data_IF_570998212360
#
_entry.id   IF_570998212360
#
_cell.length_a   1.000
_cell.length_b   1.000
_cell.length_c   1.000
_cell.angle_alpha   90.00
_cell.angle_beta   90.00
_cell.angle_gamma   90.00
#
_symmetry.space_group_name_H-M   'P 1'
#
loop_
_entity.id
_entity.type
_entity.pdbx_description
1 polymer ?
#
# COMPACT_ATOMS: atom_id res chain seq x y z
N UNK A 1 -2.99 -35.90 17.16
CA UNK A 1 -3.11 -34.91 16.89
C UNK A 1 -2.48 -34.83 15.08
N UNK A 2 -2.91 -34.48 14.10
CA UNK A 2 -2.44 -33.91 12.71
C UNK A 2 -1.25 -33.70 13.29
N UNK A 3 0.08 -33.66 12.54
CA UNK A 3 0.99 -32.89 12.38
C UNK A 3 0.83 -31.87 11.33
N UNK A 4 1.19 -30.42 12.30
CA UNK A 4 0.78 -29.13 11.61
C UNK A 4 1.64 -28.95 10.05
N UNK A 5 1.75 -28.55 8.94
CA UNK A 5 2.36 -28.13 7.93
C UNK A 5 3.00 -26.74 8.34
N UNK A 6 4.06 -26.62 8.26
CA UNK A 6 4.71 -25.20 8.60
C UNK A 6 5.07 -24.88 7.38
N UNK A 7 5.37 -23.42 7.17
CA UNK A 7 5.94 -22.84 6.40
C UNK A 7 6.64 -21.72 6.49
N UNK A 8 7.65 -21.37 5.87
CA UNK A 8 8.48 -20.01 5.69
C UNK A 8 7.40 -18.89 5.69
N UNK A 9 7.94 -17.51 5.95
CA UNK A 9 7.06 -16.68 5.25
C UNK A 9 6.86 -16.61 3.73
N UNK A 10 5.90 -16.26 3.15
CA UNK A 10 5.94 -15.91 1.52
C UNK A 10 6.60 -14.48 1.15
N UNK A 11 6.79 -14.33 0.13
CA UNK A 11 7.76 -12.85 -0.41
C UNK A 11 6.87 -11.86 -0.06
N UNK A 12 5.51 -11.79 -0.24
CA UNK A 12 5.00 -10.64 0.22
C UNK A 12 4.75 -10.40 1.66
N UNK A 13 4.68 -11.27 2.77
CA UNK A 13 4.71 -11.36 3.78
C UNK A 13 6.46 -10.68 4.85
N UNK A 14 7.34 -11.16 3.95
CA UNK A 14 8.77 -11.05 4.35
C UNK A 14 8.99 -9.72 4.05
N UNK A 15 8.46 -8.61 3.04
CA UNK A 15 8.49 -7.19 3.21
C UNK A 15 7.76 -6.54 4.27
N UNK A 16 6.75 -7.36 5.06
CA UNK A 16 5.86 -6.26 6.00
C UNK A 16 6.54 -6.74 6.99
N UNK A 17 7.05 -7.99 7.36
CA UNK A 17 8.35 -8.55 8.62
C UNK A 17 9.60 -7.37 8.63
N UNK A 18 9.74 -7.63 7.33
CA UNK A 18 11.04 -6.38 7.40
C UNK A 18 11.14 -5.06 7.64
N UNK A 19 9.96 -4.71 7.99
CA UNK A 19 9.77 -3.54 8.06
C UNK A 19 9.28 -3.52 9.94
N UNK A 20 8.74 -4.55 10.28
CA UNK A 20 8.78 -4.90 11.66
C UNK A 20 9.88 -5.05 12.36
N UNK A 21 11.05 -5.75 11.63
CA UNK A 21 12.12 -6.21 12.49
C UNK A 21 13.20 -4.97 12.02
N UNK A 22 13.07 -3.74 11.80
CA UNK A 22 13.81 -2.32 11.13
C UNK A 22 13.37 -1.96 12.16
N UNK A 23 12.18 -1.45 12.95
CA UNK A 23 11.76 -0.38 13.73
C UNK A 23 11.57 -0.91 14.82
N UNK A 24 11.42 0.17 15.80
CA UNK A 24 11.36 0.00 17.22
C UNK A 24 10.24 -0.74 17.46
N UNK A 25 9.23 0.09 16.57
CA UNK A 25 7.24 0.62 16.95
C UNK A 25 6.88 -0.86 15.92
N UNK A 26 6.32 -2.18 16.72
CA UNK A 26 5.55 -2.83 16.10
C UNK A 26 4.51 -2.87 15.28
N UNK A 27 3.65 -1.40 15.87
CA UNK A 27 2.55 -0.92 15.09
C UNK A 27 2.80 -0.63 13.83
N UNK A 28 3.81 -0.52 13.07
CA UNK A 28 3.96 -0.42 11.60
C UNK A 28 3.21 -1.26 10.45
N UNK A 29 3.07 -2.26 10.85
CA UNK A 29 2.53 -3.54 10.31
C UNK A 29 1.38 -3.58 10.90
N UNK A 30 0.52 -2.60 11.34
CA UNK A 30 -0.71 -2.73 11.92
C UNK A 30 -1.35 -2.13 10.65
N UNK A 31 -2.29 -2.56 10.08
CA UNK A 31 -3.54 -2.09 9.21
C UNK A 31 -5.03 -1.57 9.93
N UNK A 32 -5.73 -0.22 10.07
CA UNK A 32 -6.61 0.06 10.83
C UNK A 32 -7.43 0.58 9.58
N UNK A 33 -8.49 0.10 9.40
CA UNK A 33 -9.65 0.31 8.62
C UNK A 33 -11.06 -0.01 8.98
N UNK A 34 -11.85 0.54 8.45
CA UNK A 34 -13.16 0.77 8.34
C UNK A 34 -14.53 0.70 7.61
N UNK A 35 -15.21 0.38 8.12
CA UNK A 35 -16.46 0.48 6.64
C UNK A 35 -17.87 0.91 7.34
N UNK A 36 -18.37 1.88 6.76
CA UNK A 36 -19.65 2.22 7.71
C UNK A 36 -20.71 1.69 6.92
N UNK A 37 -21.76 1.33 7.89
CA UNK A 37 -23.07 0.14 7.16
C UNK A 37 -23.96 0.90 7.23
N UNK A 38 -25.46 0.55 6.76
CA UNK A 38 -26.75 0.56 6.93
C UNK A 38 -27.20 1.17 8.55
N UNK A 39 -28.00 2.27 8.60
CA UNK A 39 -28.43 2.09 10.56
C UNK A 39 -29.14 1.15 10.98
N UNK A 40 -30.03 0.52 10.01
CA UNK A 40 -31.13 -1.08 10.60
C UNK A 40 -30.30 -2.60 10.49
N UNK A 41 -28.06 -2.09 10.89
CA UNK A 41 -27.55 -3.08 10.90
C UNK A 41 -27.87 -4.36 12.02
N UNK A 42 -27.80 -5.26 12.12
CA UNK A 42 -28.04 -6.24 13.26
C UNK A 42 -26.92 -6.57 13.45
N UNK A 43 -26.45 -6.12 14.48
CA UNK A 43 -24.80 -6.74 15.18
C UNK A 43 -24.96 -7.89 15.99
N UNK A 44 -25.61 -8.77 16.37
CA UNK A 44 -25.51 -10.20 16.38
C UNK A 44 -25.60 -11.00 15.29
N UNK A 45 -26.41 -10.66 14.03
CA UNK A 45 -26.34 -11.21 12.86
C UNK A 45 -24.69 -10.76 12.38
N UNK A 46 -24.16 -10.01 12.33
CA UNK A 46 -23.10 -9.16 12.15
C UNK A 46 -21.79 -10.18 12.53
N UNK A 47 -22.21 -10.24 13.95
CA UNK A 47 -21.32 -10.81 14.96
C UNK A 47 -20.95 -13.08 14.19
N UNK A 48 -22.46 -13.04 14.00
CA UNK A 48 -22.25 -14.72 12.83
C UNK A 48 -21.93 -14.49 11.97
N UNK A 49 -22.28 -13.51 11.11
CA UNK A 49 -21.52 -13.52 9.52
C UNK A 49 -20.56 -13.46 9.52
N UNK A 50 -19.09 -12.41 10.67
CA UNK A 50 -17.46 -12.12 10.84
C UNK A 50 -17.04 -13.95 11.31
N UNK A 51 -17.68 -14.41 12.30
CA UNK A 51 -17.35 -16.08 12.41
C UNK A 51 -17.50 -16.85 11.37
N UNK A 52 -18.08 -16.81 10.63
CA UNK A 52 -18.49 -17.47 9.82
C UNK A 52 -17.14 -17.25 8.66
N UNK A 53 -17.11 -15.63 8.06
CA UNK A 53 -16.21 -15.50 7.59
C UNK A 53 -14.65 -15.79 8.13
N UNK A 54 -14.30 -15.98 9.11
CA UNK A 54 -13.42 -16.48 9.83
C UNK A 54 -13.13 -18.07 9.22
N UNK A 55 -13.84 -18.42 9.24
CA UNK A 55 -14.27 -20.18 8.99
C UNK A 55 -13.94 -19.93 7.41
N UNK A 56 -14.23 -19.24 6.47
CA UNK A 56 -14.29 -19.43 5.25
C UNK A 56 -12.80 -18.57 4.50
N UNK A 57 -12.51 -17.88 5.48
CA UNK A 57 -10.91 -17.82 4.89
C UNK A 57 -10.16 -18.18 5.98
N UNK A 58 -8.76 -19.04 5.35
CA UNK A 58 -7.87 -19.93 5.96
C UNK A 58 -6.93 -18.54 6.71
N UNK A 59 -6.70 -17.59 5.53
CA UNK A 59 -5.59 -16.51 6.15
C UNK A 59 -5.81 -15.71 6.95
N UNK A 60 -7.48 -16.00 7.87
CA UNK A 60 -7.98 -15.26 9.42
C UNK A 60 -7.54 -16.36 10.21
N UNK A 61 -7.00 -17.09 10.08
CA UNK A 61 -6.59 -18.48 11.45
C UNK A 61 -4.79 -18.75 11.20
N UNK A 62 -4.13 -18.00 10.50
CA UNK A 62 -2.73 -17.95 10.25
C UNK A 62 -2.42 -18.11 12.14
N UNK A 63 -1.29 -18.67 12.16
CA UNK A 63 -0.65 -18.88 13.41
C UNK A 63 0.96 -18.37 13.14
N UNK A 64 1.78 -17.67 13.66
CA UNK A 64 3.39 -17.18 13.65
C UNK A 64 3.93 -17.95 15.01
N UNK A 65 5.04 -18.33 14.63
CA UNK A 65 5.87 -18.67 15.85
C UNK A 65 7.15 -18.56 15.33
N UNK A 66 8.32 -18.39 16.29
CA UNK A 66 9.36 -18.57 15.86
C UNK A 66 10.32 -19.75 16.17
N UNK A 67 11.06 -20.27 14.93
CA UNK A 67 11.80 -21.25 14.81
C UNK A 67 13.44 -21.25 14.41
N UNK A 68 14.20 -21.56 15.05
CA UNK A 68 15.65 -21.22 14.57
C UNK A 68 15.93 -20.23 14.43
N UNK A 69 15.14 -18.53 15.28
CA UNK A 69 15.22 -17.38 15.02
C UNK A 69 15.10 -17.10 13.45
N UNK A 70 14.12 -17.90 12.87
CA UNK A 70 12.86 -17.68 11.42
C UNK A 70 11.33 -17.30 12.00
N UNK A 71 11.10 -16.60 11.77
CA UNK A 71 9.60 -16.51 11.61
C UNK A 71 8.74 -17.14 10.55
N UNK A 72 7.73 -18.18 11.27
CA UNK A 72 7.29 -19.37 10.73
C UNK A 72 5.83 -19.62 10.98
N UNK A 73 4.90 -19.75 9.84
CA UNK A 73 3.50 -19.88 10.31
C UNK A 73 2.84 -21.32 9.57
N UNK A 74 2.08 -21.43 10.62
CA UNK A 74 0.96 -22.50 10.10
C UNK A 74 -0.76 -22.03 10.20
N UNK A 75 -1.53 -22.63 9.64
CA UNK A 75 -3.10 -23.01 9.33
C UNK A 75 -3.84 -23.34 9.83
N UNK A 76 -4.29 -22.63 11.43
CA UNK A 76 -5.10 -23.92 12.29
C UNK A 76 -6.50 -23.93 11.49
N UNK A 77 -7.25 -25.26 11.57
CA UNK A 77 -8.37 -25.97 10.80
C UNK A 77 -9.29 -24.83 11.55
N UNK A 78 -9.63 -24.34 12.95
CA UNK A 78 -10.74 -23.90 13.02
C UNK A 78 -10.01 -22.89 14.29
N UNK A 79 -11.18 -22.13 14.45
CA UNK A 79 -10.69 -20.60 15.56
C UNK A 79 -12.06 -20.29 16.08
N UNK A 80 -12.20 -20.32 17.77
CA UNK A 80 -12.87 -20.15 18.26
C UNK A 80 -13.46 -19.23 18.29
N UNK A 81 -15.16 -19.23 18.55
CA UNK A 81 -16.05 -18.62 18.11
C UNK A 81 -15.55 -16.84 18.93
N UNK A 82 -15.65 -15.49 18.39
CA UNK A 82 -15.41 -14.37 18.91
C UNK A 82 -16.68 -13.75 18.94
N UNK A 83 -16.73 -13.45 20.53
CA UNK A 83 -17.42 -12.35 20.79
C UNK A 83 -16.99 -10.60 20.58
N UNK A 84 -18.08 -10.02 19.79
CA UNK A 84 -17.28 -8.79 19.21
C UNK A 84 -18.23 -7.60 20.20
N UNK A 85 -17.68 -6.96 20.67
CA UNK A 85 -18.22 -6.09 21.34
C UNK A 85 -18.49 -4.67 20.75
N UNK A 86 -20.25 -4.42 20.59
CA UNK A 86 -20.81 -3.33 20.16
C UNK A 86 -20.08 -1.82 21.04
N UNK A 87 -19.57 -0.70 20.56
CA UNK A 87 -19.21 0.18 21.18
C UNK A 87 -20.00 1.42 21.01
N UNK A 88 -20.36 2.10 21.52
CA UNK A 88 -21.31 3.50 21.10
C UNK A 88 -19.91 4.95 21.67
N UNK A 89 -20.18 5.55 20.30
CA UNK A 89 -19.52 6.90 20.64
C UNK A 89 -21.09 7.51 20.58
N UNK A 90 -21.14 8.89 21.84
CA UNK A 90 -21.87 10.20 22.03
C UNK A 90 -21.22 11.46 21.37
N UNK A 91 -19.98 11.64 21.01
CA UNK A 91 -19.46 12.87 20.41
C UNK A 91 -18.58 12.30 19.18
N UNK A 92 -17.98 13.40 18.54
CA UNK A 92 -16.69 13.25 17.17
C UNK A 92 -15.46 12.86 18.09
N UNK A 93 -15.52 13.62 19.46
CA UNK A 93 -14.02 13.88 19.88
C UNK A 93 -13.42 12.34 21.12
N UNK A 94 -14.78 11.98 21.01
CA UNK A 94 -15.02 10.54 21.87
C UNK A 94 -14.19 9.72 20.84
N UNK A 95 -14.70 9.37 19.94
CA UNK A 95 -14.37 8.58 18.68
C UNK A 95 -13.16 8.81 18.33
N UNK A 96 -12.51 10.28 18.16
CA UNK A 96 -10.93 10.55 17.53
C UNK A 96 -10.67 9.85 18.54
N UNK A 97 -10.52 10.25 19.85
CA UNK A 97 -9.45 10.02 20.97
C UNK A 97 -9.57 8.22 21.34
N UNK A 98 -10.39 7.29 21.09
CA UNK A 98 -10.82 6.40 20.58
C UNK A 98 -9.43 5.54 19.34
N UNK A 99 -9.55 6.41 18.07
CA UNK A 99 -8.81 5.84 17.12
C UNK A 99 -7.08 6.47 17.28
N UNK A 100 -6.97 7.09 17.86
CA UNK A 100 -5.99 8.32 18.33
C UNK A 100 -5.34 7.03 19.48
N UNK A 101 -5.80 6.17 20.64
CA UNK A 101 -5.20 5.38 21.36
C UNK A 101 -5.11 4.34 20.82
N UNK A 102 -6.41 3.43 19.71
CA UNK A 102 -6.04 2.26 19.32
C UNK A 102 -5.49 2.19 18.35
N UNK A 103 -4.89 3.05 17.57
CA UNK A 103 -3.85 3.17 16.49
C UNK A 103 -2.77 2.80 17.18
N UNK A 104 -2.15 3.40 18.58
CA UNK A 104 -1.09 3.41 19.35
C UNK A 104 -0.52 1.89 19.58
N UNK A 105 -1.44 1.27 19.69
CA UNK A 105 -0.98 0.00 20.19
C UNK A 105 -0.84 -1.29 18.99
N UNK A 106 0.24 -2.21 19.31
CA UNK A 106 0.52 -2.92 18.63
C UNK A 106 -0.01 -4.04 18.52
N UNK A 107 -0.11 -5.02 17.27
CA UNK A 107 -1.06 -6.63 17.30
C UNK A 107 0.25 -7.37 17.60
N UNK A 108 -0.19 -8.08 18.65
CA UNK A 108 0.64 -9.21 19.01
C UNK A 108 0.57 -10.61 17.92
N UNK A 109 1.29 -10.30 17.11
CA UNK A 109 0.89 -11.25 16.29
C UNK A 109 1.79 -12.75 16.75
N UNK A 110 2.62 -13.00 17.37
CA UNK A 110 3.39 -14.60 17.75
C UNK A 110 2.46 -15.16 18.95
N UNK A 111 1.75 -13.69 19.93
CA UNK A 111 0.58 -14.18 20.85
C UNK A 111 -0.98 -14.30 20.76
N UNK A 112 -1.36 -13.06 20.12
CA UNK A 112 -2.34 -12.38 20.19
C UNK A 112 -3.19 -12.77 19.12
N UNK A 113 -4.64 -11.89 18.58
CA UNK A 113 -5.11 -12.12 17.41
C UNK A 113 -4.91 -11.18 16.44
N UNK A 114 -4.51 -11.71 15.00
CA UNK A 114 -4.12 -11.32 14.05
C UNK A 114 -5.50 -10.31 13.32
N UNK A 115 -6.13 -10.51 13.93
CA UNK A 115 -7.73 -9.59 13.44
C UNK A 115 -8.11 -8.64 15.03
N UNK A 116 -8.37 -7.91 15.21
CA UNK A 116 -9.19 -7.23 16.30
C UNK A 116 -10.90 -6.17 15.10
N UNK A 117 -11.73 -7.00 15.44
CA UNK A 117 -12.85 -6.13 14.99
C UNK A 117 -13.82 -5.49 16.58
N UNK A 118 -14.34 -4.36 15.82
CA UNK A 118 -15.05 -3.54 16.58
C UNK A 118 -16.25 -3.21 15.86
N UNK A 119 -17.42 -3.46 16.46
CA UNK A 119 -18.47 -2.41 16.01
C UNK A 119 -18.99 -1.47 16.64
N UNK A 120 -19.21 -0.77 16.12
CA UNK A 120 -19.65 0.97 15.87
C UNK A 120 -20.42 1.60 16.23
N UNK A 121 -21.47 2.48 17.08
CA UNK A 121 -21.94 2.98 16.59
C UNK A 121 -21.60 4.65 17.15
N UNK A 122 -21.51 5.63 15.84
CA UNK A 122 -21.10 6.65 16.08
C UNK A 122 -22.27 7.95 16.21
N UNK A 123 -21.48 8.70 16.87
CA UNK A 123 -22.53 10.18 17.26
C UNK A 123 -23.49 10.41 16.30
N UNK A 124 -23.14 10.62 15.04
CA UNK A 124 -24.31 11.06 13.96
C UNK A 124 -24.66 10.08 13.15
N UNK A 125 -25.29 8.75 14.10
CA UNK A 125 -26.28 7.11 13.79
C UNK A 125 -25.47 6.60 13.19
N UNK A 126 -24.28 6.61 12.66
CA UNK A 126 -23.70 5.93 11.81
C UNK A 126 -23.26 4.91 12.83
N UNK A 127 -23.72 3.05 11.83
CA UNK A 127 -22.87 1.84 12.26
C UNK A 127 -21.59 1.94 11.54
N UNK A 128 -20.96 1.21 12.67
CA UNK A 128 -19.25 0.54 11.49
C UNK A 128 -18.86 -0.57 11.85
N UNK A 129 -18.37 -1.12 11.02
CA UNK A 129 -17.51 -2.33 11.39
C UNK A 129 -16.15 -1.58 11.47
N UNK A 130 -14.85 -1.77 12.09
CA UNK A 130 -13.65 -1.41 12.82
C UNK A 130 -12.81 -2.57 12.23
N UNK A 131 -11.93 -2.75 11.57
CA UNK A 131 -10.63 -3.77 11.69
C UNK A 131 -9.05 -3.00 11.93
N UNK A 132 -8.43 -3.80 13.02
CA UNK A 132 -7.04 -3.95 13.10
C UNK A 132 -6.69 -5.34 12.90
N UNK A 133 -6.31 -4.93 11.74
CA UNK A 133 -5.42 -6.57 11.31
C UNK A 133 -3.95 -6.05 10.90
N UNK A 134 -2.87 -6.98 11.22
CA UNK A 134 -1.59 -7.30 11.14
C UNK A 134 -1.72 -7.50 9.73
N UNK A 135 -0.48 -6.96 9.16
CA UNK A 135 -0.10 -6.32 7.59
C UNK A 135 0.26 -7.90 7.35
N UNK A 136 1.02 -8.67 7.94
CA UNK A 136 1.69 -9.98 7.88
C UNK A 136 0.37 -10.90 6.85
N UNK A 137 -1.01 -10.83 7.54
CA UNK A 137 -2.19 -11.47 7.27
C UNK A 137 -2.94 -10.87 6.03
N UNK A 138 -3.15 -9.62 6.08
CA UNK A 138 -4.27 -9.25 4.78
C UNK A 138 -3.23 -7.75 4.71
N UNK A 139 -3.59 -7.64 3.55
CA UNK A 139 -3.22 -6.42 2.33
C UNK A 139 -4.24 -5.49 2.15
N UNK A 140 -4.53 -4.13 1.85
CA UNK A 140 -5.56 -3.35 1.37
C UNK A 140 -6.26 -4.23 0.89
N UNK A 141 -6.15 -4.78 -0.25
CA UNK A 141 -6.99 -5.76 -0.88
C UNK A 141 -7.53 -6.74 -0.69
N UNK A 142 -7.10 -7.80 0.24
CA UNK A 142 -7.28 -8.74 0.84
C UNK A 142 -7.87 -8.46 2.17
N UNK A 143 -8.79 -7.10 2.81
CA UNK A 143 -9.41 -6.38 3.92
C UNK A 143 -10.35 -6.33 2.48
N UNK A 144 -10.43 -5.69 1.63
CA UNK A 144 -11.70 -5.19 0.77
C UNK A 144 -12.40 -6.58 0.34
N UNK A 145 -11.79 -7.70 -0.10
CA UNK A 145 -12.52 -9.03 -0.01
C UNK A 145 -12.57 -9.64 1.39
N UNK A 146 -12.41 -9.42 2.49
CA UNK A 146 -12.51 -9.73 3.58
C UNK A 146 -14.04 -9.23 3.87
N UNK A 147 -13.80 -7.81 3.94
CA UNK A 147 -15.26 -6.43 3.73
C UNK A 147 -16.42 -7.24 2.76
N UNK A 148 -16.48 -7.44 1.79
CA UNK A 148 -17.05 -8.12 0.60
C UNK A 148 -17.59 -9.24 1.18
N UNK A 149 -16.96 -10.11 1.46
CA UNK A 149 -17.33 -11.88 1.99
C UNK A 149 -18.17 -11.59 3.25
N UNK A 150 -18.05 -10.61 4.22
CA UNK A 150 -18.39 -9.95 5.58
C UNK A 150 -20.07 -9.96 5.10
N UNK A 151 -20.25 -8.97 4.33
CA UNK A 151 -21.46 -8.77 3.71
C UNK A 151 -22.43 -9.12 3.16
N UNK A 152 -21.74 -9.85 2.41
CA UNK A 152 -22.41 -11.10 1.24
C UNK A 152 -22.80 -11.67 2.32
N UNK A 153 -22.27 -12.64 3.38
CA UNK A 153 -22.66 -13.18 4.62
C UNK A 153 -23.69 -13.17 4.83
N UNK A 154 -23.38 -11.22 5.78
CA UNK A 154 -24.45 -11.18 6.39
C UNK A 154 -25.95 -11.45 5.74
N UNK A 155 -25.86 -10.48 4.14
CA UNK A 155 -26.98 -10.75 3.64
C UNK A 155 -27.58 -11.63 3.82
N UNK A 156 -26.98 -12.68 3.08
CA UNK A 156 -27.30 -14.47 3.06
C UNK A 156 -27.88 -14.72 4.11
N UNK A 157 -27.24 -14.70 5.35
CA UNK A 157 -27.87 -14.78 6.28
C UNK A 157 -29.09 -14.06 7.11
N UNK A 158 -29.15 -13.28 6.83
CA UNK A 158 -30.52 -11.98 7.00
C UNK A 158 -31.60 -12.55 6.23
N UNK A 159 -31.18 -12.89 4.91
CA UNK A 159 -32.43 -13.21 3.90
C UNK A 159 -32.65 -14.61 3.97
N UNK A 160 -32.17 -15.48 4.55
CA UNK A 160 -32.12 -17.04 4.80
C UNK A 160 -32.29 -17.47 2.87
N UNK A 161 -30.74 -17.35 2.46
CA UNK A 161 -30.22 -17.12 1.03
C UNK A 161 -28.83 -17.83 1.20
N UNK A 162 -28.28 -18.56 0.59
CA UNK A 162 -27.51 -19.58 0.46
C UNK A 162 -26.03 -18.77 0.38
N UNK A 163 -24.96 -19.50 1.17
CA UNK A 163 -23.90 -18.43 1.43
C UNK A 163 -23.17 -18.10 0.04
N UNK A 164 -22.24 -16.96 -0.75
CA UNK A 164 -21.57 -17.01 -1.45
C UNK A 164 -20.62 -17.55 -1.61
N UNK A 165 -20.07 -18.16 -3.17
CA UNK A 165 -19.35 -18.93 -3.41
C UNK A 165 -17.94 -18.95 -2.00
N UNK A 166 -17.39 -20.01 -1.56
CA UNK A 166 -15.74 -20.16 -1.27
C UNK A 166 -14.70 -19.85 -1.37
N UNK A 167 -14.23 -18.61 -1.10
CA UNK A 167 -13.07 -18.00 -1.12
C UNK A 167 -12.01 -19.13 -1.34
N UNK A 168 -10.74 -18.69 -2.81
CA UNK A 168 -9.86 -19.60 -2.32
C UNK A 168 -8.95 -20.17 -1.09
N UNK A 169 -8.17 -20.37 -0.88
CA UNK A 169 -7.54 -21.00 -0.08
C UNK A 169 -6.33 -20.22 -0.56
N UNK A 170 -5.65 -19.05 1.13
CA UNK A 170 -4.44 -18.63 1.24
C UNK A 170 -3.20 -19.60 1.81
N UNK A 171 -3.35 -20.67 2.33
CA UNK A 171 -2.26 -21.57 2.18
C UNK A 171 -2.02 -22.06 0.93
N UNK A 172 -3.03 -22.55 -0.01
CA UNK A 172 -2.18 -22.65 -1.38
C UNK A 172 -1.81 -21.66 -2.35
N UNK A 173 -2.38 -20.51 -1.67
CA UNK A 173 -1.18 -19.26 -2.83
C UNK A 173 -0.26 -19.13 -1.69
N UNK A 174 -0.24 -19.30 -0.71
CA UNK A 174 1.54 -19.16 0.12
C UNK A 174 2.60 -20.26 -0.56
N UNK A 175 1.94 -21.73 -0.80
CA UNK A 175 2.84 -22.45 -1.07
C UNK A 175 3.20 -22.58 -2.25
N UNK A 176 2.64 -21.95 -3.31
CA UNK A 176 2.99 -21.94 -4.75
C UNK A 176 3.76 -20.58 -4.35
N UNK A 177 3.91 -19.48 -3.82
CA UNK A 177 4.35 -17.99 -4.48
C UNK A 177 5.91 -18.81 -3.50
N UNK A 178 5.58 -19.51 -2.78
CA UNK A 178 7.36 -20.17 -1.94
C UNK A 178 7.81 -21.25 -2.54
N UNK A 179 7.37 -21.99 -3.50
CA UNK A 179 7.43 -22.88 -4.29
C UNK A 179 8.83 -21.73 -5.67
N UNK A 180 8.02 -20.87 -5.83
CA UNK A 180 8.42 -19.97 -7.00
C UNK A 180 9.36 -19.03 -6.50
N UNK A 181 9.92 -19.05 -5.20
CA UNK A 181 10.74 -17.91 -4.70
C UNK A 181 12.24 -19.11 -5.09
N UNK A 182 11.50 -20.10 -4.64
CA UNK A 182 12.86 -21.33 -4.45
C UNK A 182 13.46 -21.76 -5.88
N UNK A 183 12.66 -21.57 -6.90
CA UNK A 183 12.88 -21.49 -8.32
C UNK A 183 14.36 -20.49 -8.72
N UNK A 184 15.88 -21.57 -8.55
CA UNK A 184 16.74 -20.90 -9.07
C UNK A 184 16.97 -20.10 -10.24
N UNK A 185 16.36 -21.19 -10.98
CA UNK A 185 16.30 -20.03 -12.60
C UNK A 185 15.42 -18.87 -12.49
N UNK A 186 14.45 -18.72 -11.86
CA UNK A 186 13.50 -17.22 -11.75
C UNK A 186 14.32 -16.62 -11.31
N UNK A 187 14.92 -16.53 -9.98
CA UNK A 187 15.77 -15.99 -9.25
C UNK A 187 16.98 -15.09 -10.03
N UNK A 188 17.91 -16.01 -10.57
CA UNK A 188 19.06 -15.67 -11.57
C UNK A 188 18.48 -14.65 -12.53
N UNK A 189 17.51 -15.22 -13.15
CA UNK A 189 17.24 -13.78 -13.99
C UNK A 189 16.66 -12.82 -13.41
N UNK A 190 16.11 -12.59 -12.58
CA UNK A 190 15.23 -11.44 -11.66
C UNK A 190 16.77 -10.77 -11.13
N UNK A 191 17.77 -11.75 -10.61
CA UNK A 191 19.01 -10.91 -10.53
C UNK A 191 19.79 -10.23 -11.76
N UNK A 192 19.99 -10.82 -12.68
CA UNK A 192 20.25 -10.17 -13.75
C UNK A 192 19.87 -9.14 -14.39
N UNK A 193 18.41 -9.00 -14.02
CA UNK A 193 17.34 -7.83 -15.03
C UNK A 193 17.73 -6.41 -13.96
N UNK A 194 17.66 -6.91 -12.69
CA UNK A 194 17.93 -5.45 -11.60
C UNK A 194 19.65 -5.36 -11.48
N UNK A 195 20.72 -6.20 -11.57
CA UNK A 195 21.93 -5.85 -11.85
C UNK A 195 22.40 -4.88 -13.39
N UNK A 196 21.67 -5.30 -14.87
CA UNK A 196 21.56 -4.66 -15.57
C UNK A 196 20.76 -3.18 -15.79
N UNK A 197 19.62 -3.04 -14.60
CA UNK A 197 18.73 -2.10 -14.25
C UNK A 197 19.96 -0.61 -13.38
N UNK A 198 20.80 -1.56 -12.53
CA UNK A 198 21.53 -0.67 -11.92
C UNK A 198 22.82 -0.18 -12.74
N UNK A 199 23.52 -1.01 -13.75
CA UNK A 199 24.46 -1.21 -14.44
C UNK A 199 24.28 0.42 -15.13
N UNK A 200 26.05 1.19 -14.92
CA UNK A 200 26.08 2.77 -15.55
C UNK A 200 25.08 3.18 -15.23
N UNK A 201 24.32 3.26 -14.40
CA UNK A 201 23.08 4.67 -14.27
C UNK A 201 24.00 5.59 -13.19
N UNK A 202 23.20 6.70 -13.84
CA UNK A 202 24.05 7.34 -12.67
C UNK A 202 22.71 7.06 -11.18
N UNK A 203 23.82 7.63 -10.05
CA UNK A 203 22.75 7.64 -8.82
C UNK A 203 21.48 7.86 -8.57
N UNK A 204 20.51 7.39 -8.12
CA UNK A 204 19.19 8.66 -8.10
C UNK A 204 19.43 9.65 -7.03
N UNK A 205 18.25 10.13 -7.53
CA UNK A 205 18.43 11.17 -6.48
C UNK A 205 16.77 11.09 -5.74
N UNK A 206 17.05 11.03 -4.06
CA UNK A 206 15.55 10.88 -3.45
C UNK A 206 14.89 12.63 -3.72
N UNK A 207 13.67 12.43 -4.39
CA UNK A 207 13.13 13.50 -4.88
C UNK A 207 11.16 13.68 -3.73
N UNK A 208 11.86 13.90 -2.78
CA UNK A 208 10.93 14.53 -1.90
C UNK A 208 9.97 15.50 -1.86
N UNK A 209 8.16 15.19 -1.67
CA UNK A 209 6.71 16.00 -2.05
C UNK A 209 7.31 17.34 -0.84
N UNK A 210 8.48 17.14 0.12
CA UNK A 210 8.31 18.51 0.52
C UNK A 210 9.22 19.17 -0.44
N UNK A 211 10.19 19.17 -1.15
CA UNK A 211 11.07 19.93 -1.93
C UNK A 211 12.10 20.10 -1.49
N UNK A 212 12.92 20.99 -2.15
CA UNK A 212 14.33 21.25 -1.63
C UNK A 212 14.74 21.57 -0.62
N UNK A 213 13.68 22.89 -0.27
CA UNK A 213 13.93 23.83 0.72
C UNK A 213 13.79 22.99 2.29
N UNK A 214 13.40 21.91 2.54
CA UNK A 214 13.70 21.00 3.45
C UNK A 214 14.85 21.25 4.05
N UNK A 215 14.94 21.75 5.48
CA UNK A 215 16.25 22.19 6.62
C UNK A 215 16.75 20.85 6.54
N UNK A 216 16.34 19.40 7.30
CA UNK A 216 16.82 18.20 7.04
C UNK A 216 17.68 18.13 5.91
N UNK A 217 16.73 17.82 4.51
CA UNK A 217 16.70 17.41 3.49
C UNK A 217 18.69 18.58 2.82
N UNK A 218 18.30 19.60 3.03
CA UNK A 218 19.87 20.42 3.01
C UNK A 218 20.94 20.13 3.40
N UNK A 219 20.76 19.78 5.07
CA UNK A 219 22.27 19.75 5.35
C UNK A 219 22.61 18.08 4.65
N UNK A 220 21.71 17.40 4.02
CA UNK A 220 22.57 15.94 3.94
C UNK A 220 22.75 16.22 2.88
N UNK A 221 22.22 16.75 1.74
CA UNK A 221 22.51 17.28 0.83
C UNK A 221 24.14 17.55 0.32
N UNK A 222 24.40 18.63 1.37
CA UNK A 222 25.75 18.87 1.64
C UNK A 222 26.76 17.38 2.10
N UNK A 223 26.62 16.77 2.22
CA UNK A 223 27.24 15.36 2.01
C UNK A 223 27.51 14.58 1.29
N UNK A 224 27.49 15.34 0.23
CA UNK A 224 27.36 14.46 -1.56
C UNK A 224 26.87 13.01 -1.23
N UNK A 225 25.61 13.13 -0.95
CA UNK A 225 24.67 11.61 -0.59
C UNK A 225 23.65 12.20 -1.55
N UNK A 226 22.69 11.42 -2.32
CA UNK A 226 21.83 11.72 -3.23
C UNK A 226 20.63 10.86 -2.69
N UNK A 227 20.55 10.36 -1.80
CA UNK A 227 19.97 9.67 -0.51
C UNK A 227 19.24 9.86 0.37
N UNK A 228 18.11 9.77 1.31
CA UNK A 228 17.85 10.22 2.70
C UNK A 228 18.28 9.02 3.42
N UNK A 229 18.79 9.70 4.53
CA UNK A 229 18.71 8.91 5.68
C UNK A 229 17.31 8.66 6.42
N UNK A 230 17.38 7.05 6.68
CA UNK A 230 16.25 6.36 7.29
C UNK A 230 16.24 6.74 8.91
N UNK A 231 15.20 7.32 9.35
CA UNK A 231 14.16 7.10 10.42
C UNK A 231 14.16 6.52 11.53
N UNK A 232 15.06 5.80 12.35
CA UNK A 232 14.02 4.61 12.70
C UNK A 232 13.85 4.61 14.32
N UNK A 233 13.87 5.42 14.94
CA UNK A 233 13.96 6.29 16.25
C UNK A 233 12.26 6.99 16.25
N UNK A 234 12.78 8.14 15.29
CA UNK A 234 11.47 9.08 15.21
C UNK A 234 10.78 8.86 13.37
N UNK A 235 10.20 7.98 13.51
CA UNK A 235 9.58 7.41 12.36
C UNK A 235 7.85 7.85 12.17
N UNK A 236 7.55 8.97 13.29
CA UNK A 236 6.15 9.74 13.01
C UNK A 236 5.73 9.47 11.67
N UNK A 237 4.32 9.25 11.48
CA UNK A 237 3.46 9.29 10.09
C UNK A 237 2.67 10.10 10.00
N UNK A 238 1.74 11.10 9.62
CA UNK A 238 0.20 11.44 9.60
C UNK A 238 -0.16 11.19 8.33
N UNK A 239 -1.11 10.82 8.25
CA UNK A 239 -1.90 10.94 6.51
C UNK A 239 -2.74 12.25 6.52
N UNK A 240 -3.09 12.89 5.40
CA UNK A 240 -3.82 13.86 5.02
C UNK A 240 -4.32 13.44 3.73
N UNK A 241 -5.33 14.04 3.68
CA UNK A 241 -6.04 13.20 2.43
C UNK A 241 -6.62 14.68 1.29
N UNK A 242 -6.85 14.09 0.07
CA UNK A 242 -6.62 14.87 -0.79
C UNK A 242 -7.40 14.88 -2.06
N UNK A 243 -8.02 14.92 -2.77
CA UNK A 243 -8.86 14.30 -3.94
C UNK A 243 -8.66 15.05 -5.16
N UNK A 244 -8.30 14.52 -6.15
CA UNK A 244 -8.78 14.71 -7.75
C UNK A 244 -10.02 14.53 -7.98
N UNK A 245 -10.58 15.69 -8.66
CA UNK A 245 -12.32 15.63 -9.14
C UNK A 245 -12.63 14.80 -9.82
N UNK A 246 -13.93 14.55 -10.34
CA UNK A 246 -14.34 13.86 -11.11
C UNK A 246 -14.37 14.49 -12.55
N UNK A 247 -13.85 15.37 -12.82
CA UNK A 247 -13.79 16.16 -14.35
C UNK A 247 -12.24 15.59 -14.63
N UNK A 248 -11.47 15.98 -13.79
CA UNK A 248 -10.18 15.70 -13.90
C UNK A 248 -9.83 14.23 -14.07
N UNK A 249 -10.25 13.60 -12.99
CA UNK A 249 -10.30 11.81 -13.11
C UNK A 249 -10.86 11.47 -14.56
N UNK A 250 -12.01 11.63 -15.18
CA UNK A 250 -12.71 11.12 -16.48
C UNK A 250 -11.31 11.69 -17.53
N UNK A 251 -10.97 12.99 -17.40
CA UNK A 251 -9.94 13.43 -18.26
C UNK A 251 -8.68 12.54 -18.37
N UNK A 252 -8.13 11.76 -17.56
CA UNK A 252 -7.16 11.25 -17.08
C UNK A 252 -7.51 9.45 -17.93
N UNK A 253 -8.43 9.31 -17.50
CA UNK A 253 -8.83 7.68 -17.88
C UNK A 253 -9.25 8.12 -19.12
N UNK A 254 -9.94 8.98 -19.72
CA UNK A 254 -10.15 9.32 -21.39
C UNK A 254 -8.92 9.13 -21.81
N UNK A 255 -7.85 9.76 -21.65
CA UNK A 255 -6.62 9.96 -22.43
C UNK A 255 -5.89 8.38 -22.07
N UNK A 256 -6.07 8.03 -21.22
CA UNK A 256 -5.19 6.36 -20.58
C UNK A 256 -5.88 5.34 -21.80
N UNK A 257 -7.16 5.03 -22.05
CA UNK A 257 -7.84 4.51 -22.88
C UNK A 257 -7.69 4.50 -24.32
N UNK A 258 -7.44 5.92 -24.61
CA UNK A 258 -6.79 6.62 -26.06
C UNK A 258 -5.52 6.22 -26.36
N UNK A 259 -4.84 6.38 -25.42
CA UNK A 259 -2.98 6.33 -25.61
C UNK A 259 -2.81 4.70 -25.42
N UNK A 260 -3.57 3.59 -24.80
CA UNK A 260 -3.04 2.22 -24.33
C UNK A 260 -2.53 2.43 -23.40
N UNK A 261 -2.14 3.56 -22.39
CA UNK A 261 -1.43 3.56 -21.01
C UNK A 261 -2.31 3.05 -19.94
N UNK A 262 -1.56 2.37 -18.90
CA UNK A 262 -2.69 1.96 -17.94
C UNK A 262 -2.95 3.11 -16.78
N UNK A 263 -3.75 3.25 -16.21
CA UNK A 263 -4.01 4.29 -15.16
C UNK A 263 -3.42 4.40 -14.15
N UNK A 264 -2.61 3.52 -13.36
CA UNK A 264 -1.80 3.19 -12.50
C UNK A 264 -0.95 3.70 -12.88
N UNK A 265 -0.02 3.70 -13.93
CA UNK A 265 1.45 4.03 -14.36
C UNK A 265 1.37 5.52 -14.72
N UNK A 266 0.24 6.17 -15.30
CA UNK A 266 -0.31 7.65 -15.46
C UNK A 266 -0.33 7.80 -14.23
N UNK A 267 -0.99 7.62 -13.41
CA UNK A 267 -0.79 8.61 -11.96
C UNK A 267 0.84 8.33 -11.31
N UNK A 268 1.14 7.48 -11.38
CA UNK A 268 2.67 7.05 -10.72
C UNK A 268 3.36 7.96 -11.81
N UNK A 269 3.89 7.88 -13.08
CA UNK A 269 4.58 8.53 -13.66
C UNK A 269 4.48 10.23 -13.02
N UNK A 270 3.14 10.51 -13.48
CA UNK A 270 2.85 11.91 -13.21
C UNK A 270 2.94 12.49 -12.00
N UNK A 271 2.86 11.85 -10.65
CA UNK A 271 3.35 12.02 -9.66
C UNK A 271 4.90 12.38 -9.24
N UNK A 272 5.44 11.27 -9.54
CA UNK A 272 6.80 11.29 -9.43
C UNK A 272 7.64 12.48 -10.21
N UNK A 273 7.09 12.11 -11.98
CA UNK A 273 7.18 13.63 -12.17
C UNK A 273 7.41 15.18 -11.83
N UNK A 274 5.99 15.03 -11.03
CA UNK A 274 6.03 16.28 -10.09
C UNK A 274 6.80 16.86 -8.97
N UNK A 275 7.14 15.17 -8.48
CA UNK A 275 8.03 15.35 -7.45
C UNK A 275 9.61 15.46 -8.31
N UNK A 276 9.88 15.07 -9.23
CA UNK A 276 11.31 15.38 -9.83
C UNK A 276 11.33 16.93 -10.73
N UNK A 277 10.12 17.10 -10.65
CA UNK A 277 9.77 18.91 -11.27
C UNK A 277 10.18 19.23 -9.93
N UNK A 278 9.72 19.51 -9.02
CA UNK A 278 9.72 20.04 -7.54
C UNK A 278 11.45 19.82 -7.00
N UNK A 279 12.11 18.94 -7.08
CA UNK A 279 12.88 18.76 -6.78
C UNK A 279 14.77 18.94 -7.64
N UNK A 280 14.33 20.31 -8.22
CA UNK A 280 15.16 21.18 -8.96
C UNK A 280 15.08 20.20 -10.62
N UNK A 281 14.30 19.64 -11.04
CA UNK A 281 14.27 18.88 -12.18
C UNK A 281 15.32 17.72 -12.35
N UNK A 282 14.73 17.18 -11.09
CA UNK A 282 15.57 15.99 -10.69
C UNK A 282 15.67 15.13 -12.24
N UNK A 283 16.85 14.48 -12.78
CA UNK A 283 16.67 13.34 -14.29
C UNK A 283 16.18 12.61 -14.01
N UNK A 284 16.64 11.51 -12.54
CA UNK A 284 16.13 10.43 -12.35
C UNK A 284 16.08 10.55 -10.94
N UNK A 285 15.20 9.10 -10.12
CA UNK A 285 14.17 8.79 -9.19
C UNK A 285 14.39 7.27 -9.29
N UNK A 286 14.32 6.86 -7.68
CA UNK A 286 14.15 5.66 -7.65
C UNK A 286 12.57 5.17 -6.67
N UNK A 287 11.49 5.77 -7.33
CA UNK A 287 10.03 5.53 -6.30
C UNK A 287 10.07 3.81 -6.42
N UNK A 288 8.84 3.54 -5.30
CA UNK A 288 8.53 2.50 -5.26
C UNK A 288 7.21 2.15 -5.75
N UNK A 289 6.68 1.57 -6.33
CA UNK A 289 5.45 0.88 -6.88
C UNK A 289 5.22 -0.35 -6.45
N UNK A 290 3.89 -0.33 -5.67
CA UNK A 290 3.23 -1.48 -4.51
C UNK A 290 1.97 -2.15 -5.87
N UNK A 291 2.69 -2.80 -5.92
CA UNK A 291 2.56 -4.29 -7.05
C UNK A 291 1.13 -5.24 -6.30
N UNK A 292 -0.14 -5.32 -6.76
CA UNK A 292 -1.06 -6.55 -6.05
C UNK A 292 -0.62 -7.23 -7.14
N UNK A 293 -0.18 -8.60 -6.48
CA UNK A 293 0.30 -9.42 -7.46
C UNK A 293 -1.00 -10.90 -7.06
N UNK A 294 -1.77 -10.41 -7.83
CA UNK A 294 -2.89 -10.92 -7.80
C UNK A 294 -3.41 -11.50 -9.27
N UNK A 295 -2.94 -12.22 -10.24
CA UNK A 295 -2.69 -12.43 -11.55
C UNK A 295 -4.19 -13.29 -11.47
N UNK A 296 -3.90 -14.95 -11.34
CA UNK A 296 -5.16 -15.98 -11.18
C UNK A 296 -6.72 -14.88 -10.70
N UNK A 297 -8.14 -15.78 -11.09
CA UNK A 297 -9.23 -15.75 -10.27
C UNK A 297 -8.78 -15.91 -9.05
N UNK A 298 -8.07 -17.17 -8.54
CA UNK A 298 -7.97 -17.84 -8.03
C UNK A 298 -7.16 -16.69 -6.37
N UNK A 299 -6.56 -16.13 -7.20
CA UNK A 299 -5.79 -14.90 -6.21
C UNK A 299 -6.10 -13.88 -5.91
N UNK A 300 -7.51 -13.75 -6.66
CA UNK A 300 -8.35 -12.09 -7.07
C UNK A 300 -9.41 -12.24 -5.38
N UNK A 301 -9.52 -13.51 -5.51
CA UNK A 301 -10.51 -14.42 -4.76
C UNK A 301 -10.16 -14.54 -3.41
N UNK A 302 -8.94 -14.38 -2.96
CA UNK A 302 -7.81 -14.41 -2.04
C UNK A 302 -7.81 -13.74 -0.89
N UNK A 303 -7.62 -13.43 -0.09
CA UNK A 303 -8.01 -12.34 1.21
C UNK A 303 -6.71 -12.23 1.49
N UNK A 304 -5.54 -13.20 1.60
CA UNK A 304 -4.59 -13.08 2.24
C UNK A 304 -3.34 -11.81 1.55
N UNK A 305 -2.56 -11.86 2.33
CA UNK A 305 -1.41 -10.98 1.84
C UNK A 305 -0.72 -11.19 0.51
N UNK A 306 -0.64 -10.15 -0.66
CA UNK A 306 0.17 -10.36 -1.72
C UNK A 306 0.63 -9.15 -2.41
N UNK A 307 0.59 -7.93 -1.73
CA UNK A 307 1.59 -6.88 -2.28
C UNK A 307 2.66 -6.98 -2.31
N UNK A 308 3.24 -6.41 -2.65
CA UNK A 308 4.56 -6.47 -3.27
C UNK A 308 5.17 -5.09 -3.49
N UNK A 309 6.39 -4.78 -3.06
CA UNK A 309 7.23 -3.40 -3.16
C UNK A 309 8.17 -3.58 -4.53
N UNK A 310 7.70 -2.55 -5.48
CA UNK A 310 9.14 -3.06 -6.76
C UNK A 310 9.44 -1.47 -6.90
N UNK A 311 11.10 -1.46 -6.96
CA UNK A 311 11.96 -0.33 -7.20
C UNK A 311 11.63 0.11 -9.03
N UNK A 312 10.96 1.63 -8.75
CA UNK A 312 11.29 1.96 -10.33
C UNK A 312 12.09 2.86 -10.86
N UNK A 313 13.22 2.87 -11.63
CA UNK A 313 14.45 3.25 -12.00
C UNK A 313 13.54 4.40 -13.02
N UNK A 314 12.92 5.50 -12.88
CA UNK A 314 12.54 6.68 -13.63
C UNK A 314 14.24 7.64 -13.85
N UNK A 315 13.42 7.63 -15.39
CA UNK A 315 14.29 8.89 -16.35
C UNK A 315 13.56 9.72 -16.50
N UNK A 316 13.89 10.97 -16.41
CA UNK A 316 13.08 12.17 -16.76
C UNK A 316 13.97 12.76 -18.09
N UNK A 317 13.29 12.68 -19.07
CA UNK A 317 14.03 13.87 -20.44
C UNK A 317 13.31 14.36 -20.98
N UNK A 318 13.80 15.87 -20.08
CA UNK A 318 13.35 17.18 -19.82
C UNK A 318 12.85 17.71 -21.86
N UNK A 319 13.86 17.41 -22.38
CA UNK A 319 13.92 17.94 -23.92
C UNK A 319 12.66 17.40 -24.45
N UNK A 320 11.99 16.08 -23.99
CA UNK A 320 11.41 15.09 -24.62
C UNK A 320 9.90 15.71 -24.26
N UNK A 321 8.87 15.32 -24.80
CA UNK A 321 7.63 15.42 -25.02
C UNK A 321 6.70 14.74 -23.67
N UNK A 322 5.75 15.03 -22.82
CA UNK A 322 5.19 13.96 -21.86
C UNK A 322 4.67 12.36 -22.70
N UNK A 323 4.05 12.73 -23.86
CA UNK A 323 3.86 11.47 -24.43
C UNK A 323 4.68 10.81 -24.61
N UNK A 324 6.19 11.02 -25.12
CA UNK A 324 6.96 10.16 -25.60
C UNK A 324 7.95 9.40 -24.29
N UNK A 325 7.89 10.40 -23.37
CA UNK A 325 8.15 10.02 -21.66
C UNK A 325 7.58 9.01 -21.11
N UNK A 326 6.63 8.53 -21.20
CA UNK A 326 5.24 8.25 -20.23
C UNK A 326 5.17 6.59 -21.41
N UNK A 327 5.20 7.07 -22.20
CA UNK A 327 5.01 5.32 -23.42
C UNK A 327 6.25 4.77 -22.92
N UNK A 328 7.82 5.07 -22.84
CA UNK A 328 9.17 5.26 -22.33
C UNK A 328 8.83 4.53 -20.98
N UNK A 329 8.30 5.03 -20.05
CA UNK A 329 7.84 4.58 -18.73
C UNK A 329 6.89 3.37 -18.76
N UNK A 330 5.94 3.79 -19.65
CA UNK A 330 4.94 2.46 -19.65
C UNK A 330 5.86 1.14 -19.73
N UNK A 331 6.51 1.08 -21.04
CA UNK A 331 7.38 -0.16 -21.70
C UNK A 331 8.37 -0.27 -20.41
N UNK A 332 9.18 0.35 -19.68
CA UNK A 332 9.77 0.11 -18.57
C UNK A 332 9.13 -1.15 -17.58
N UNK A 333 7.71 -0.14 -17.39
CA UNK A 333 7.27 -0.96 -16.30
C UNK A 333 6.66 -2.07 -16.62
N UNK A 334 6.32 -2.41 -17.89
CA UNK A 334 5.95 -3.76 -18.30
C UNK A 334 6.94 -5.01 -18.06
N UNK A 335 8.31 -4.12 -18.12
CA UNK A 335 9.23 -5.25 -18.12
C UNK A 335 9.36 -5.31 -16.92
N UNK A 336 9.59 -4.47 -15.87
CA UNK A 336 9.88 -4.68 -14.60
C UNK A 336 8.76 -5.69 -13.57
N UNK A 337 7.40 -5.41 -13.75
CA UNK A 337 6.80 -6.38 -13.43
C UNK A 337 6.71 -7.58 -13.82
N UNK A 338 7.42 -8.35 -14.87
CA UNK A 338 8.01 -9.48 -14.98
C UNK A 338 8.53 -10.29 -13.71
N UNK A 339 9.44 -9.14 -13.47
CA UNK A 339 10.51 -9.50 -12.48
C UNK A 339 9.71 -8.70 -10.98
N UNK A 340 8.32 -8.72 -10.39
CA UNK A 340 7.75 -8.20 -9.04
C UNK A 340 8.13 -10.24 -8.34
N UNK A 341 8.53 -10.06 -7.38
CA UNK A 341 8.75 -11.65 -6.41
C UNK A 341 10.16 -11.78 -6.31
N UNK A 342 10.86 -10.76 -6.67
CA UNK A 342 12.20 -10.49 -6.60
C UNK A 342 12.57 -10.55 -4.97
N UNK A 343 13.46 -10.36 -4.28
CA UNK A 343 13.96 -10.12 -2.88
C UNK A 343 14.51 -8.62 -2.79
N UNK A 344 13.64 -8.07 -2.04
CA UNK A 344 13.57 -6.44 -1.38
C UNK A 344 15.49 -6.42 -0.85
N UNK A 345 15.69 -7.39 -0.10
CA UNK A 345 16.52 -8.10 0.80
C UNK A 345 18.13 -7.50 -0.12
N UNK A 346 17.69 -8.28 -1.72
CA UNK A 346 18.99 -8.61 -2.16
C UNK A 346 18.82 -7.35 -3.25
N UNK A 347 17.41 -7.02 -4.03
CA UNK A 347 17.83 -5.61 -4.70
C UNK A 347 18.16 -4.42 -3.66
N UNK A 348 18.27 -4.24 -2.55
CA UNK A 348 18.37 -3.32 -1.77
C UNK A 348 20.29 -3.56 -1.56
N UNK A 349 20.62 -5.27 -1.24
CA UNK A 349 22.23 -5.20 -1.25
C UNK A 349 22.80 -4.89 -2.58
N UNK A 350 22.12 -4.92 -3.56
CA UNK A 350 22.85 -4.51 -4.93
C UNK A 350 22.78 -2.96 -5.73
N UNK A 351 21.81 -2.26 -4.55
CA UNK A 351 21.35 -0.79 -4.69
C UNK A 351 22.47 -0.57 -3.94
N UNK A 352 23.03 -0.42 -2.78
CA UNK A 352 23.77 -0.21 -1.83
C UNK A 352 25.44 -0.39 -2.64
N UNK A 353 25.53 -1.46 -2.88
CA UNK A 353 26.62 -1.82 -3.52
C UNK A 353 27.11 -1.09 -5.19
N UNK A 354 26.04 -0.83 -5.80
CA UNK A 354 26.12 0.06 -7.20
C UNK A 354 26.75 1.24 -6.86
N UNK A 355 25.84 1.81 -5.94
CA UNK A 355 26.21 3.54 -5.60
C UNK A 355 26.91 3.78 -4.27
N UNK A 356 28.06 2.48 -3.66
CA UNK A 356 28.38 2.79 -3.04
C UNK A 356 27.76 3.54 -1.85
N UNK A 357 26.77 3.62 -0.83
CA UNK A 357 25.89 4.10 -0.27
C UNK A 357 25.74 2.92 1.37
N UNK A 358 25.44 4.19 2.40
CA UNK A 358 25.27 3.30 3.67
C UNK A 358 23.41 2.74 3.28
N UNK A 359 23.56 1.22 3.96
CA UNK A 359 22.46 0.39 4.57
C UNK A 359 21.42 1.61 5.32
N UNK A 360 21.75 2.84 6.20
CA UNK A 360 21.07 3.30 6.97
C UNK A 360 20.54 4.73 5.85
N UNK A 361 20.81 4.73 4.38
CA UNK A 361 19.61 5.63 3.33
C UNK A 361 19.01 5.13 2.41
N UNK A 362 17.84 6.10 2.24
CA UNK A 362 17.01 5.23 1.35
C UNK A 362 16.82 6.33 0.07
N UNK A 363 16.57 5.60 -1.01
CA UNK A 363 16.39 6.15 -2.47
C UNK A 363 14.47 6.18 -2.37
N UNK A 364 14.38 5.87 -1.82
CA UNK A 364 12.76 5.55 -1.78
C UNK A 364 11.97 7.05 -1.64
N UNK A 365 11.70 8.23 -2.03
CA UNK A 365 11.19 9.30 -1.67
C UNK A 365 9.32 8.58 -1.78
N UNK A 366 8.93 7.74 -2.66
CA UNK A 366 7.45 7.50 -2.55
C UNK A 366 7.10 6.02 -2.95
N UNK A 367 6.34 5.73 -2.27
CA UNK A 367 5.97 4.57 -2.24
C UNK A 367 4.53 4.30 -2.74
N UNK A 368 4.00 4.27 -4.23
CA UNK A 368 3.14 4.52 -4.81
C UNK A 368 2.00 3.09 -5.31
N UNK A 369 1.14 3.07 -4.36
CA UNK A 369 -0.16 2.35 -4.92
C UNK A 369 -1.17 3.10 -5.45
N UNK A 370 -1.84 2.32 -6.43
CA UNK A 370 -3.49 2.43 -7.45
C UNK A 370 -4.08 1.51 -7.10
N UNK A 371 -5.44 1.62 -6.23
CA UNK A 371 -6.17 0.67 -6.03
C UNK A 371 -7.38 0.80 -6.44
N UNK A 372 -7.60 0.61 -7.54
CA UNK A 372 -9.18 0.52 -8.36
C UNK A 372 -10.29 -0.50 -7.40
N UNK A 373 -10.55 0.18 -6.73
CA UNK A 373 -12.04 -0.42 -6.04
C UNK A 373 -13.14 -0.10 -6.43
N UNK A 374 -13.90 -1.23 -6.52
CA UNK A 374 -15.68 -0.72 -6.45
C UNK A 374 -15.94 -1.07 -5.47
N UNK A 375 -15.97 -0.37 -5.08
CA UNK A 375 -16.87 -0.20 -3.38
C UNK A 375 -18.17 0.21 -3.85
N UNK A 376 -19.42 -0.51 -3.51
CA UNK A 376 -20.47 -0.63 -3.38
C UNK A 376 -20.90 0.72 -3.13
N UNK A 377 -22.12 1.50 -3.51
CA UNK A 377 -22.57 2.65 -2.97
C UNK A 377 -22.86 3.03 -2.10
N UNK A 378 -23.68 2.30 -1.40
CA UNK A 378 -24.00 2.52 0.66
C UNK A 378 -22.62 2.48 1.08
N UNK A 379 -21.57 2.09 1.16
CA UNK A 379 -20.59 1.66 1.94
C UNK A 379 -19.22 2.82 1.69
N UNK A 380 -19.20 3.02 3.08
CA UNK A 380 -18.10 3.94 3.09
C UNK A 380 -16.90 3.22 3.63
N UNK A 381 -15.40 3.23 3.16
CA UNK A 381 -14.69 3.09 3.41
C UNK A 381 -13.32 3.70 3.77
N UNK A 382 -12.77 3.72 4.98
CA UNK A 382 -11.73 4.35 5.28
C UNK A 382 -10.79 3.71 5.88
N UNK A 383 -9.32 4.08 5.73
CA UNK A 383 -8.09 3.78 6.22
C UNK A 383 -7.67 4.70 7.10
N UNK A 384 -6.84 4.18 8.30
CA UNK A 384 -6.13 5.04 8.92
C UNK A 384 -4.87 5.19 8.98
N UNK A 385 -4.37 6.39 9.23
CA UNK A 385 -2.37 6.04 9.84
C UNK A 385 -2.60 5.44 10.87
N UNK A 386 -1.34 4.44 11.08
CA UNK A 386 -1.32 3.65 12.06
C UNK A 386 0.21 4.53 12.44
N UNK A 387 0.72 5.87 12.66
CA UNK A 387 1.20 6.84 13.11
C UNK A 387 2.67 6.90 13.06
N UNK A 388 3.06 5.47 12.28
CA UNK A 388 4.50 5.21 11.84
C UNK A 388 4.86 4.26 10.88
N UNK A 389 5.83 4.89 10.24
CA UNK A 389 6.27 5.00 8.84
C UNK A 389 7.76 4.38 8.82
N UNK A 390 8.12 3.01 7.86
CA UNK A 390 9.38 2.67 7.76
C UNK A 390 10.09 3.53 6.55
N UNK A 391 9.54 4.29 5.60
CA UNK A 391 9.73 4.80 4.49
C UNK A 391 9.18 6.34 4.60
N UNK A 392 10.27 7.51 4.34
CA UNK A 392 10.11 8.63 4.26
C UNK A 392 8.50 9.48 4.09
N UNK A 393 7.88 8.90 2.55
CA UNK A 393 6.55 9.22 2.25
C UNK A 393 6.25 7.54 1.74
N UNK A 394 4.91 7.74 1.78
CA UNK A 394 4.07 6.48 0.80
C UNK A 394 2.66 7.32 0.90
N UNK A 395 2.00 7.07 -0.71
CA UNK A 395 1.02 7.41 -1.35
C UNK A 395 0.27 6.27 -1.43
N UNK A 396 -1.24 6.33 -1.10
CA UNK A 396 -2.43 5.79 -1.79
C UNK A 396 -3.52 6.05 -2.35
N UNK A 397 -3.67 6.14 -3.61
CA UNK A 397 -4.80 6.35 -4.44
C UNK A 397 -5.78 5.53 -4.26
N UNK A 398 -6.95 5.99 -3.56
CA UNK A 398 -8.16 5.32 -3.86
C UNK A 398 -8.64 5.50 -5.24
N UNK A 399 -9.44 4.76 -6.03
CA UNK A 399 -10.41 5.23 -6.86
C UNK A 399 -11.77 5.01 -6.62
N UNK A 400 -12.17 6.12 -6.27
CA UNK A 400 -14.05 6.00 -5.76
C UNK A 400 -14.96 5.76 -6.80
N UNK A 401 -15.37 4.85 -7.36
CA UNK A 401 -16.69 4.57 -8.41
C UNK A 401 -17.70 5.50 -8.22
N UNK A 402 -18.00 6.01 -7.18
CA UNK A 402 -19.48 6.72 -6.71
C UNK A 402 -19.36 7.99 -7.62
N UNK A 403 -18.39 8.50 -7.31
CA UNK A 403 -18.07 10.02 -7.44
C UNK A 403 -16.74 10.13 -8.46
N UNK A 404 -16.73 9.15 -9.19
CA UNK A 404 -15.69 8.99 -10.22
C UNK A 404 -14.50 9.92 -9.98
N UNK A 405 -14.09 9.78 -8.61
CA UNK A 405 -12.99 10.60 -8.38
C UNK A 405 -11.56 10.10 -7.41
N UNK A 406 -10.42 10.79 -7.76
CA UNK A 406 -9.67 10.14 -7.18
C UNK A 406 -9.09 10.12 -5.48
N UNK A 407 -9.35 9.50 -4.27
CA UNK A 407 -8.64 10.00 -3.12
C UNK A 407 -7.36 9.12 -2.63
N UNK A 408 -6.73 10.52 -2.82
CA UNK A 408 -4.80 10.44 -2.58
C UNK A 408 -5.18 10.74 -0.60
N UNK A 409 -4.80 9.55 -0.45
CA UNK A 409 -3.96 9.44 0.97
C UNK A 409 -2.23 9.66 0.95
N UNK A 410 -1.92 10.53 1.82
CA UNK A 410 -0.51 10.96 1.89
C UNK A 410 0.03 10.63 3.43
N UNK A 411 0.96 9.59 3.30
CA UNK A 411 1.52 9.11 4.65
C UNK A 411 2.62 9.58 4.94
N UNK A 412 2.88 10.58 5.25
CA UNK A 412 3.89 11.41 5.14
C UNK A 412 4.60 11.47 6.82
N UNK A 413 6.03 11.42 6.26
CA UNK A 413 7.15 11.44 8.07
C UNK A 413 6.91 12.86 8.15
N UNK A 414 6.43 13.47 9.69
CA UNK A 414 6.28 14.46 10.26
C UNK A 414 7.34 15.22 10.45
N UNK A 415 8.62 14.70 10.66
CA UNK A 415 9.52 15.60 10.40
C UNK A 415 10.25 16.40 9.31
N UNK A 416 9.85 15.20 8.52
CA UNK A 416 9.83 16.10 6.55
C UNK A 416 9.00 16.65 6.22
N UNK A 417 8.17 16.20 6.41
CA UNK A 417 7.11 17.16 5.33
C UNK A 417 5.51 17.25 6.57
N UNK A 418 4.90 18.82 6.06
CA UNK A 418 3.84 19.22 7.12
C UNK A 418 2.73 18.88 6.03
N UNK A 419 1.31 19.56 6.83
CA UNK A 419 0.28 19.72 5.64
C UNK A 419 0.51 20.43 4.49
N UNK A 420 1.19 21.25 4.98
CA UNK A 420 1.60 22.22 3.96
C UNK A 420 1.89 22.14 2.87
N UNK A 421 3.09 21.24 3.19
CA UNK A 421 4.11 20.34 1.89
C UNK A 421 3.01 19.63 1.21
N UNK A 422 2.06 18.87 1.82
CA UNK A 422 1.17 17.50 1.01
C UNK A 422 0.17 18.72 0.59
N UNK A 423 -0.38 19.80 0.79
CA UNK A 423 -1.55 20.59 0.10
C UNK A 423 -0.60 20.68 -0.94
N UNK A 424 0.89 21.71 -1.24
CA UNK A 424 1.09 22.92 -1.68
C UNK A 424 1.78 21.40 -3.33
N UNK A 425 2.28 20.37 -2.89
CA UNK A 425 2.59 19.34 -3.92
C UNK A 425 1.04 18.71 -4.65
N UNK A 426 0.24 18.43 -3.55
CA UNK A 426 -1.38 18.13 -4.54
C UNK A 426 -1.76 19.26 -5.36
N UNK A 427 -1.56 20.56 -4.79
CA UNK A 427 -1.95 21.26 -5.75
C UNK A 427 -1.10 21.47 -7.18
N UNK A 428 -0.03 20.83 -7.70
CA UNK A 428 1.35 21.34 -8.33
C UNK A 428 1.40 20.13 -8.67
N UNK A 429 0.53 18.23 -8.28
CA UNK A 429 0.35 17.46 -8.88
C UNK A 429 -1.36 17.55 -9.95
N UNK A 430 -1.94 18.36 -9.19
CA UNK A 430 -3.36 18.32 -9.74
C UNK A 430 -3.11 19.70 -11.20
N UNK A 431 -2.08 20.74 -11.05
CA UNK A 431 -1.70 21.35 -12.54
C UNK A 431 -0.90 20.78 -13.70
N UNK A 432 0.24 19.78 -13.25
CA UNK A 432 0.68 18.95 -13.97
C UNK A 432 -0.32 18.20 -14.48
N UNK A 433 -1.33 17.21 -13.93
CA UNK A 433 -1.99 16.88 -14.62
C UNK A 433 -2.91 17.77 -16.02
N UNK A 434 -3.37 18.72 -15.80
CA UNK A 434 -3.86 19.69 -16.61
C UNK A 434 -3.41 19.66 -17.45
N UNK A 435 -1.97 20.60 -17.52
CA UNK A 435 -1.00 20.91 -18.59
C UNK A 435 -0.68 19.45 -19.65
N UNK A 436 -0.46 18.62 -18.79
CA UNK A 436 -0.22 17.24 -19.86
C UNK A 436 -1.38 16.70 -20.34
N UNK A 437 -2.42 16.79 -19.82
CA UNK A 437 -4.02 16.33 -20.76
C UNK A 437 -4.52 17.44 -22.01
N UNK A 438 -4.11 18.93 -21.56
CA UNK A 438 -4.04 20.22 -22.57
C UNK A 438 -3.06 19.91 -23.48
N UNK A 439 -2.07 19.13 -23.03
CA UNK A 439 -0.88 19.42 -24.44
C UNK A 439 -0.25 18.41 -23.98
N UNK A 440 0.01 17.12 -24.39
CA UNK A 440 0.74 16.18 -24.23
C UNK A 440 1.88 15.69 -25.09
N UNK A 441 1.86 17.01 -26.08
CA UNK A 441 3.55 17.00 -26.66
C UNK A 441 4.03 18.47 -26.15
N UNK A 442 3.62 18.85 -24.95
CA UNK A 442 4.39 19.72 -23.89
C UNK A 442 5.83 18.69 -23.80
N UNK A 443 7.00 19.65 -23.61
CA UNK A 443 8.36 19.45 -23.18
C UNK A 443 8.33 19.10 -21.85
N UNK A 444 8.74 18.09 -20.79
CA UNK A 444 8.84 18.24 -19.82
C UNK A 444 9.51 19.36 -19.14
N UNK A 445 10.95 19.95 -19.98
CA UNK A 445 11.14 21.24 -19.42
C UNK A 445 10.02 22.44 -19.13
N UNK A 446 9.20 22.39 -19.92
CA UNK A 446 8.08 23.53 -20.26
C UNK A 446 6.97 23.44 -18.88
N UNK A 447 6.90 22.34 -18.51
CA UNK A 447 6.18 22.56 -17.67
C UNK A 447 6.36 23.48 -16.04
N UNK A 448 5.13 23.66 -15.86
CA UNK A 448 5.07 25.03 -14.18
C UNK A 448 4.58 24.11 -13.33
N UNK A 449 4.97 24.69 -12.06
CA UNK A 449 4.39 24.19 -11.11
C UNK A 449 3.30 24.74 -9.91
N UNK A 450 3.43 26.46 -10.74
CA UNK A 450 2.13 27.69 -10.11
C UNK A 450 0.55 27.00 -9.92
#
# INVERSE_FOLDING_TARGET
>A
MKEKICYELSPSQDVSYLQCRYTLFKRVINILTSISLSEDVDFELMEKAFNRVVERNDCLRIKFFKQKGKLMQYFEDERPYQKIPVVKYDTKEQFDAFIAKYKKRAIDYLHGKIIEPHFIKTHDGKNMVLFKVCHLVLDVYGLFVIFMDLLNVYNALKNGTELPPQPASFEEVIKRDIERHYDMRRETKHAEFFKDMLSDKPEPYYTGIHGPDNKIWQKKLKQHHRGMRMFFIHNDTEAYIHTIDSDLTTRVLDYCKENQVSPANFFFYTCTLTAALLNNKSRNALPLSLCNCRITPNEKSCAGTKVQSIACYSRYNYKKSFEENIKRFSASQAKLYMHVGFSDREFETMLHNAYRSSLLETYYSIAFSFVPMEIPEEIDFDIYSNGKGALPGYLIQLFDTKTNSIRMAYDVHTKTTSEEHVARFHKMYKNVLNQVLENPQIQLRDLVLE
#
